data_IF_365629781404
#
_entry.id   IF_365629781404
#
_cell.length_a   1.000
_cell.length_b   1.000
_cell.length_c   1.000
_cell.angle_alpha   90.00
_cell.angle_beta   90.00
_cell.angle_gamma   90.00
#
_symmetry.space_group_name_H-M   'P 1'
#
loop_
_entity.id
_entity.type
_entity.pdbx_description
1 polymer ?
#
# COMPACT_ATOMS: atom_id res chain seq x y z
N UNK A 1 -5.52 -27.20 -14.83
CA UNK A 1 -6.32 -26.53 -14.12
C UNK A 1 -6.67 -24.97 -14.03
N UNK A 2 -7.82 -24.55 -14.20
CA UNK A 2 -8.38 -22.84 -14.18
C UNK A 2 -7.77 -22.12 -13.16
N UNK A 3 -6.19 -21.75 -13.03
CA UNK A 3 -5.50 -20.85 -12.17
C UNK A 3 -6.82 -19.38 -11.22
N UNK A 4 -7.58 -19.32 -12.58
CA UNK A 4 -8.74 -17.98 -11.96
C UNK A 4 -9.72 -18.60 -11.95
N UNK A 5 -10.58 -17.68 -11.04
CA UNK A 5 -12.13 -18.17 -10.63
C UNK A 5 -12.14 -16.98 -9.84
N UNK A 6 -13.81 -16.30 -10.09
CA UNK A 6 -14.03 -15.25 -9.19
C UNK A 6 -14.75 -16.14 -8.24
N UNK A 7 -15.01 -17.56 -7.71
CA UNK A 7 -15.34 -17.86 -6.79
C UNK A 7 -15.01 -17.26 -5.14
N UNK A 8 -15.77 -16.77 -3.98
CA UNK A 8 -15.26 -16.18 -2.78
C UNK A 8 -14.38 -17.63 -2.00
N UNK A 9 -15.41 -18.72 -2.08
CA UNK A 9 -14.62 -19.51 -1.59
C UNK A 9 -12.70 -20.34 -1.51
N UNK A 10 -13.02 -20.37 -2.26
CA UNK A 10 -11.58 -21.09 -3.27
C UNK A 10 -10.13 -19.67 -3.09
N UNK A 11 -10.50 -18.58 -2.17
CA UNK A 11 -9.80 -17.07 -2.16
C UNK A 11 -8.65 -17.19 -1.43
N UNK A 12 -8.43 -18.26 -0.90
CA UNK A 12 -7.42 -19.04 0.17
C UNK A 12 -6.34 -19.40 -0.51
N UNK A 13 -6.64 -20.38 -1.28
CA UNK A 13 -6.13 -21.66 -1.95
C UNK A 13 -5.56 -20.52 -3.07
N UNK A 14 -6.19 -19.83 -4.18
CA UNK A 14 -5.85 -18.90 -5.23
C UNK A 14 -4.66 -17.64 -4.69
N UNK A 15 -4.44 -17.48 -3.29
CA UNK A 15 -3.33 -16.72 -2.68
C UNK A 15 -2.28 -17.28 -2.35
N UNK A 16 -2.20 -18.67 -1.71
CA UNK A 16 -0.93 -19.82 -1.76
C UNK A 16 -0.58 -20.23 -3.35
N UNK A 17 -1.27 -20.10 -3.86
CA UNK A 17 -1.11 -20.54 -5.61
C UNK A 17 -0.26 -19.25 -5.83
N UNK A 18 -0.68 -18.38 -5.90
CA UNK A 18 -0.40 -16.81 -6.69
C UNK A 18 1.26 -16.92 -6.06
N UNK A 19 1.30 -17.15 -4.39
CA UNK A 19 2.30 -16.80 -3.89
C UNK A 19 3.37 -17.56 -4.03
N UNK A 20 2.99 -18.74 -4.65
CA UNK A 20 4.21 -19.66 -5.08
C UNK A 20 4.59 -19.45 -6.79
N UNK A 21 3.43 -19.24 -7.18
CA UNK A 21 3.76 -18.75 -8.95
C UNK A 21 4.56 -16.94 -8.65
N UNK A 22 4.13 -15.80 -8.27
CA UNK A 22 4.79 -14.94 -8.15
C UNK A 22 5.58 -14.51 -6.79
N UNK A 23 6.73 -15.57 -6.37
CA UNK A 23 7.40 -15.29 -5.44
C UNK A 23 7.79 -14.09 -5.02
N UNK A 24 8.01 -14.24 -3.38
CA UNK A 24 8.32 -12.63 -3.20
C UNK A 24 10.09 -12.81 -3.46
N UNK A 25 10.86 -11.65 -4.20
CA UNK A 25 12.00 -11.60 -4.88
C UNK A 25 11.63 -11.87 -5.87
N UNK A 26 11.14 -12.57 -6.55
CA UNK A 26 11.26 -12.66 -8.25
C UNK A 26 10.78 -11.66 -9.09
N UNK A 27 11.37 -11.75 -10.25
CA UNK A 27 11.49 -10.23 -11.02
C UNK A 27 9.75 -10.28 -11.48
N UNK A 28 9.22 -11.64 -11.90
CA UNK A 28 7.38 -11.67 -12.20
C UNK A 28 6.68 -10.80 -11.59
N UNK A 29 7.33 -11.49 -9.83
CA UNK A 29 6.46 -10.97 -8.85
C UNK A 29 6.31 -9.42 -8.81
N UNK A 30 7.58 -8.94 -8.76
CA UNK A 30 7.79 -7.41 -8.64
C UNK A 30 7.00 -6.85 -10.09
N UNK A 31 6.96 -7.37 -11.22
CA UNK A 31 6.38 -6.54 -12.04
C UNK A 31 4.65 -6.80 -12.29
N UNK A 32 4.23 -8.09 -11.81
CA UNK A 32 3.33 -7.86 -11.73
C UNK A 32 2.71 -7.30 -10.29
N UNK A 33 3.07 -7.21 -8.96
CA UNK A 33 2.82 -5.92 -8.01
C UNK A 33 2.82 -4.81 -8.72
N UNK A 34 4.37 -4.26 -9.24
CA UNK A 34 3.94 -2.97 -9.78
C UNK A 34 2.96 -2.51 -10.55
N UNK A 35 2.38 -3.40 -11.42
CA UNK A 35 1.48 -3.40 -12.18
C UNK A 35 -0.18 -3.08 -11.84
N UNK A 36 -0.02 -4.11 -11.40
CA UNK A 36 -1.32 -4.53 -10.26
C UNK A 36 -1.76 -3.59 -8.84
N UNK A 37 -0.73 -2.64 -8.57
CA UNK A 37 -1.00 -2.40 -7.27
C UNK A 37 -0.57 -0.79 -7.21
N UNK A 38 0.20 -0.40 -8.45
CA UNK A 38 0.56 0.87 -8.26
C UNK A 38 0.43 1.50 -9.68
N UNK A 39 0.56 0.89 -10.79
CA UNK A 39 0.18 1.36 -12.21
C UNK A 39 -1.51 1.35 -12.52
N UNK A 40 -1.66 0.54 -12.51
CA UNK A 40 -3.33 0.23 -12.97
C UNK A 40 -4.43 1.39 -11.91
N UNK A 41 -4.44 1.58 -10.73
CA UNK A 41 -5.09 2.13 -9.64
C UNK A 41 -4.93 3.70 -9.82
N UNK A 42 -3.48 4.06 -10.85
CA UNK A 42 -3.58 5.35 -11.12
C UNK A 42 -3.23 5.64 -12.78
N UNK A 43 -4.19 4.74 -13.26
CA UNK A 43 -4.38 4.96 -14.59
C UNK A 43 -6.08 5.12 -14.00
N UNK A 44 -6.52 4.01 -13.84
CA UNK A 44 -8.05 4.55 -13.12
C UNK A 44 -8.22 5.90 -12.59
N UNK A 45 -7.66 6.01 -11.74
CA UNK A 45 -7.95 7.60 -11.57
C UNK A 45 -7.54 8.73 -12.37
N UNK A 46 -6.59 8.54 -13.32
CA UNK A 46 -6.45 9.32 -14.59
C UNK A 46 -7.77 8.96 -15.39
N UNK A 47 -8.45 7.91 -15.18
CA UNK A 47 -9.53 7.76 -16.34
C UNK A 47 -10.71 8.42 -15.99
N UNK A 48 -11.06 8.10 -14.33
CA UNK A 48 -12.18 8.77 -13.84
C UNK A 48 -11.91 10.56 -14.15
N UNK A 49 -10.40 10.96 -13.64
CA UNK A 49 -10.24 12.73 -13.90
C UNK A 49 -10.79 13.10 -15.05
N UNK A 50 -10.17 12.49 -16.12
CA UNK A 50 -10.01 12.99 -17.32
C UNK A 50 -11.45 12.28 -18.57
N UNK A 51 -12.35 11.74 -17.57
CA UNK A 51 -13.76 11.32 -18.24
C UNK A 51 -13.13 10.07 -19.26
N UNK A 52 -12.02 9.39 -19.36
CA UNK A 52 -11.87 8.61 -20.30
C UNK A 52 -12.06 7.02 -19.72
N UNK A 53 -12.92 6.37 -20.86
CA UNK A 53 -13.35 5.17 -20.81
C UNK A 53 -12.66 4.09 -20.85
N UNK A 54 -11.35 4.23 -21.49
CA UNK A 54 -10.69 3.06 -21.50
C UNK A 54 -9.87 3.04 -20.44
N UNK A 55 -9.37 4.18 -19.55
CA UNK A 55 -8.15 4.19 -18.86
C UNK A 55 -9.49 3.53 -17.09
N UNK A 56 -10.62 4.23 -17.28
CA UNK A 56 -11.53 3.99 -16.30
C UNK A 56 -11.80 2.13 -16.27
N UNK A 57 -12.01 1.44 -17.66
CA UNK A 57 -12.12 -0.09 -17.80
C UNK A 57 -11.10 -0.80 -17.23
N UNK A 58 -10.39 -0.26 -17.65
CA UNK A 58 -8.35 -0.76 -17.37
C UNK A 58 -8.43 -0.78 -15.96
N UNK A 59 -8.78 0.19 -15.30
CA UNK A 59 -8.63 -0.16 -14.07
C UNK A 59 -9.51 -1.16 -13.28
N UNK A 60 -11.08 -1.34 -13.84
CA UNK A 60 -11.82 -2.09 -13.33
C UNK A 60 -11.58 -3.57 -13.28
N UNK A 61 -10.74 -3.89 -15.02
CA UNK A 61 -10.65 -5.27 -15.49
C UNK A 61 -9.65 -5.91 -14.16
N UNK A 62 -8.18 -4.80 -14.39
CA UNK A 62 -7.48 -5.40 -13.33
C UNK A 62 -7.99 -5.40 -11.81
N UNK A 63 -8.37 -5.12 -11.46
CA UNK A 63 -9.47 -5.51 -9.84
C UNK A 63 -9.93 -6.44 -10.13
N UNK A 64 -10.81 -7.18 -11.11
CA UNK A 64 -11.17 -8.15 -11.74
C UNK A 64 -10.00 -9.46 -11.65
N UNK A 65 -8.70 -8.98 -12.43
CA UNK A 65 -7.84 -9.79 -12.44
C UNK A 65 -7.15 -10.24 -11.00
N UNK A 66 -6.97 -9.03 -10.34
CA UNK A 66 -6.39 -9.23 -8.93
C UNK A 66 -7.31 -10.19 -7.90
N UNK A 67 -8.87 -9.76 -8.12
CA UNK A 67 -9.36 -10.70 -7.30
C UNK A 67 -9.37 -12.63 -8.09
N UNK A 68 -9.81 -12.54 -9.50
CA UNK A 68 -10.09 -13.45 -9.64
C UNK A 68 -8.70 -14.83 -9.90
N UNK A 69 -7.49 -14.16 -9.96
CA UNK A 69 -5.87 -14.47 -9.64
C UNK A 69 -5.47 -14.68 -8.39
N UNK A 70 -5.38 -13.62 -7.73
CA UNK A 70 -4.63 -13.77 -6.52
C UNK A 70 -5.81 -13.63 -5.01
N UNK A 71 -7.27 -13.40 -5.76
CA UNK A 71 -8.02 -13.70 -4.36
C UNK A 71 -8.11 -12.93 -3.26
N UNK A 72 -7.16 -11.14 -3.86
CA UNK A 72 -7.26 -10.10 -3.13
C UNK A 72 -8.34 -9.47 -3.33
N UNK A 73 -9.38 -9.05 -2.09
CA UNK A 73 -10.65 -7.95 -1.85
C UNK A 73 -10.12 -6.41 -1.13
N UNK A 74 -8.83 -6.40 -0.62
CA UNK A 74 -8.38 -5.06 -0.77
C UNK A 74 -8.74 -4.19 -2.14
N UNK A 75 -8.08 -4.62 -3.18
CA UNK A 75 -8.05 -3.48 -4.73
C UNK A 75 -9.18 -3.05 -4.71
N UNK A 76 -10.46 -3.88 -4.56
CA UNK A 76 -11.69 -3.14 -4.62
C UNK A 76 -12.32 -2.04 -3.88
N UNK A 77 -11.40 -1.58 -2.23
CA UNK A 77 -11.64 -1.16 -1.29
C UNK A 77 -11.03 0.17 -2.48
N UNK A 78 -9.50 0.13 -2.18
CA UNK A 78 -8.54 1.33 -3.23
C UNK A 78 -9.44 1.95 -4.25
N UNK A 79 -9.75 1.13 -5.16
CA UNK A 79 -10.47 1.64 -6.13
C UNK A 79 -11.79 2.31 -6.14
N UNK A 80 -12.64 2.00 -5.14
CA UNK A 80 -13.81 2.63 -4.68
C UNK A 80 -13.17 3.61 -4.45
N UNK A 81 -12.33 3.99 -2.95
CA UNK A 81 -11.65 5.13 -2.22
C UNK A 81 -11.09 5.99 -3.81
N UNK A 82 -10.50 5.73 -4.29
CA UNK A 82 -9.72 6.16 -5.16
C UNK A 82 -11.06 6.99 -6.35
N UNK A 83 -11.87 6.37 -6.53
CA UNK A 83 -12.93 6.79 -7.61
C UNK A 83 -13.77 7.95 -6.74
N UNK A 84 -14.21 7.50 -5.69
CA UNK A 84 -15.20 8.66 -4.85
C UNK A 84 -13.78 9.60 -4.22
N UNK A 85 -12.96 9.48 -4.21
CA UNK A 85 -11.92 10.95 -4.13
C UNK A 85 -11.64 11.70 -5.38
N UNK A 86 -11.54 11.01 -6.43
CA UNK A 86 -11.26 11.61 -7.71
C UNK A 86 -12.35 12.57 -8.48
N UNK A 87 -13.57 11.61 -8.44
CA UNK A 87 -14.63 12.07 -8.69
C UNK A 87 -15.06 13.41 -8.05
N UNK A 88 -14.98 13.20 -6.46
CA UNK A 88 -14.86 14.63 -5.95
C UNK A 88 -14.18 16.07 -6.29
N UNK A 89 -12.67 15.55 -5.99
CA UNK A 89 -11.99 16.75 -6.44
C UNK A 89 -12.01 17.05 -7.81
N UNK A 90 -12.53 16.11 -8.94
CA UNK A 90 -13.36 16.67 -10.46
C UNK A 90 -14.33 17.78 -9.70
N UNK A 91 -14.90 17.86 -9.39
CA UNK A 91 -16.40 18.24 -9.39
C UNK A 91 -15.91 19.50 -8.72
N UNK A 92 -15.25 19.52 -7.12
CA UNK A 92 -15.18 20.40 -6.19
C UNK A 92 -13.31 21.14 -6.35
N UNK A 93 -13.03 20.89 -6.66
CA UNK A 93 -11.13 20.85 -7.38
C UNK A 93 -10.05 20.66 -5.83
N UNK A 94 -11.34 20.46 -4.84
CA UNK A 94 -10.67 20.23 -3.02
C UNK A 94 -11.12 19.78 -2.65
N UNK A 95 -10.43 18.60 -1.59
CA UNK A 95 -10.83 17.77 -1.08
C UNK A 95 -10.93 18.44 0.80
N UNK A 96 -12.11 18.20 1.51
CA UNK A 96 -12.26 18.86 2.79
C UNK A 96 -11.78 17.47 3.39
N UNK A 97 -10.45 17.85 4.01
CA UNK A 97 -10.39 17.24 5.51
C UNK A 97 -11.19 16.61 6.32
N UNK A 98 -11.73 17.31 7.09
CA UNK A 98 -12.91 17.66 7.94
C UNK A 98 -13.99 16.70 7.38
N UNK A 99 -14.89 16.63 6.44
CA UNK A 99 -15.59 15.27 5.61
C UNK A 99 -14.82 14.03 5.67
N UNK A 100 -13.19 14.04 5.44
CA UNK A 100 -12.74 12.34 5.55
C UNK A 100 -12.71 12.07 6.98
N UNK A 101 -12.79 12.61 7.94
CA UNK A 101 -12.50 12.99 9.26
C UNK A 101 -14.07 12.31 10.06
N UNK A 102 -14.56 13.06 9.40
CA UNK A 102 -16.49 12.60 9.54
C UNK A 102 -16.98 11.35 9.22
N UNK A 103 -16.28 11.31 7.66
CA UNK A 103 -16.67 9.88 6.76
C UNK A 103 -16.14 8.43 8.03
N UNK A 104 -14.40 8.93 8.61
CA UNK A 104 -14.36 7.71 9.29
C UNK A 104 -14.72 7.48 11.06
N UNK A 105 -14.90 8.81 11.60
CA UNK A 105 -15.40 8.76 12.56
C UNK A 105 -17.16 7.96 12.62
N UNK A 106 -17.55 8.19 11.62
CA UNK A 106 -19.17 7.59 11.30
C UNK A 106 -18.66 6.16 11.22
N UNK A 107 -17.83 5.88 10.47
CA UNK A 107 -17.50 4.59 9.82
C UNK A 107 -17.22 3.87 11.18
N UNK A 108 -16.27 4.48 12.80
CA UNK A 108 -16.27 3.48 13.27
C UNK A 108 -17.33 3.41 14.50
N UNK A 109 -18.02 4.77 14.48
CA UNK A 109 -19.53 5.08 15.45
C UNK A 109 -20.55 3.89 14.68
N UNK A 110 -20.71 3.70 13.26
CA UNK A 110 -21.46 2.91 12.84
C UNK A 110 -21.28 1.39 12.93
N UNK A 111 -20.01 1.12 13.04
CA UNK A 111 -19.51 -0.44 13.62
C UNK A 111 -19.69 -0.39 15.00
N UNK A 112 -19.45 0.23 15.78
CA UNK A 112 -19.89 0.35 17.58
C UNK A 112 -21.19 -0.14 17.46
N UNK A 113 -22.06 0.88 16.70
CA UNK A 113 -24.20 0.74 16.72
C UNK A 113 -24.21 -0.45 16.25
N UNK A 114 -23.62 -0.66 14.93
CA UNK A 114 -23.78 -2.16 14.53
C UNK A 114 -23.69 -3.52 15.84
N UNK A 115 -22.35 -3.41 16.73
CA UNK A 115 -22.33 -4.49 17.39
C UNK A 115 -23.32 -4.36 18.59
N UNK A 116 -23.52 -3.47 18.94
CA UNK A 116 -24.40 -3.25 20.37
C UNK A 116 -26.26 -3.73 19.75
N UNK A 117 -26.45 -3.29 18.23
CA UNK A 117 -27.81 -4.25 17.96
C UNK A 117 -28.01 -5.13 17.78
N UNK A 118 -26.74 -5.94 16.94
CA UNK A 118 -26.77 -7.42 16.27
C UNK A 118 -25.69 -8.11 16.83
N UNK A 119 -25.40 -7.62 17.80
CA UNK A 119 -24.22 -8.73 18.60
C UNK A 119 -22.99 -9.21 17.95
N UNK A 120 -22.86 -8.49 16.98
CA UNK A 120 -21.69 -8.27 16.03
C UNK A 120 -21.54 -7.44 14.67
N UNK A 121 -20.52 -7.04 14.69
CA UNK A 121 -20.48 -6.13 13.56
C UNK A 121 -19.59 -6.39 12.52
N UNK A 122 -20.07 -6.19 11.29
CA UNK A 122 -19.24 -7.20 9.90
C UNK A 122 -18.99 -5.39 9.51
N UNK A 123 -18.88 -4.07 9.72
CA UNK A 123 -18.20 -2.98 9.60
C UNK A 123 -16.72 -3.51 10.03
N UNK A 124 -16.57 -3.67 11.36
CA UNK A 124 -15.86 -4.04 12.18
C UNK A 124 -14.72 -4.88 11.37
N UNK A 125 -15.73 -6.05 11.56
CA UNK A 125 -14.76 -7.57 11.06
C UNK A 125 -13.87 -7.18 9.57
N UNK A 126 -14.57 -6.47 8.53
CA UNK A 126 -14.42 -6.68 7.33
C UNK A 126 -13.30 -5.20 6.80
N UNK A 127 -13.38 -3.89 7.62
CA UNK A 127 -13.28 -2.76 7.38
C UNK A 127 -12.43 -2.11 8.67
N UNK A 128 -13.25 -2.04 9.87
CA UNK A 128 -12.12 -1.60 10.68
C UNK A 128 -10.85 -2.26 11.76
N UNK A 129 -11.37 -3.63 11.46
CA UNK A 129 -10.50 -4.91 12.38
C UNK A 129 -9.38 -4.59 11.46
N UNK A 130 -8.80 -4.21 9.89
CA UNK A 130 -7.89 -4.13 9.14
C UNK A 130 -6.96 -2.81 9.02
N UNK A 131 -7.84 -1.96 9.35
CA UNK A 131 -7.59 -0.64 9.34
C UNK A 131 -6.99 -0.03 10.79
N UNK A 132 -7.26 -0.81 11.85
CA UNK A 132 -6.76 -0.58 13.13
C UNK A 132 -6.51 -1.39 14.20
N UNK A 133 -7.43 -2.41 14.40
CA UNK A 133 -6.72 -3.27 15.43
C UNK A 133 -5.71 -4.49 14.79
N UNK A 134 -5.42 -4.52 13.67
CA UNK A 134 -4.50 -5.49 13.10
C UNK A 134 -3.71 -4.81 13.03
N UNK A 135 -3.28 -3.62 12.89
CA UNK A 135 -1.82 -2.70 12.91
C UNK A 135 -1.78 -2.42 14.33
N UNK A 136 -2.59 -1.85 15.47
CA UNK A 136 -2.12 -2.38 16.98
C UNK A 136 -1.44 -3.23 17.15
N UNK A 137 -2.44 -4.91 17.01
CA UNK A 137 -1.80 -5.73 17.51
C UNK A 137 0.02 -6.63 16.75
N UNK A 138 0.07 -6.36 15.97
CA UNK A 138 1.33 -6.55 14.71
C UNK A 138 2.09 -5.90 15.61
N UNK A 139 1.77 -4.36 16.38
CA UNK A 139 2.48 -3.56 16.70
C UNK A 139 3.15 -4.35 18.33
N UNK A 140 2.28 -5.07 18.87
CA UNK A 140 2.98 -5.62 20.28
C UNK A 140 3.09 -6.61 19.78
N UNK A 141 2.94 -7.49 19.02
CA UNK A 141 3.84 -8.42 18.21
C UNK A 141 5.16 -8.37 18.05
N UNK A 142 5.28 -7.04 17.29
CA UNK A 142 6.71 -6.94 17.61
C UNK A 142 7.61 -6.77 18.41
N UNK A 143 7.05 -5.64 19.31
CA UNK A 143 7.89 -5.89 20.77
C UNK A 143 8.04 -6.86 21.48
N UNK A 144 6.90 -7.99 21.34
CA UNK A 144 7.34 -9.62 21.92
C UNK A 144 8.90 -9.94 21.45
N UNK A 145 8.82 -9.78 19.98
CA UNK A 145 9.61 -10.36 19.25
C UNK A 145 10.97 -9.72 19.36
N UNK A 146 11.54 -8.38 19.68
CA UNK A 146 12.54 -7.42 20.04
C UNK A 146 12.83 -8.11 21.33
N UNK A 147 11.89 -8.29 22.17
CA UNK A 147 12.59 -8.21 23.87
C UNK A 147 13.12 -9.60 23.54
N UNK A 148 12.44 -11.33 22.96
CA UNK A 148 13.18 -12.16 22.70
C UNK A 148 14.30 -12.47 21.60
N UNK A 149 14.23 -11.56 20.73
CA UNK A 149 15.31 -11.62 19.70
C UNK A 149 16.46 -10.70 19.61
N UNK A 150 16.22 -9.11 19.93
CA UNK A 150 16.58 -7.57 19.88
C UNK A 150 16.87 -7.50 17.94
N UNK A 151 17.85 -6.71 18.42
CA UNK A 151 17.91 -6.06 16.80
C UNK A 151 18.73 -7.22 15.41
N UNK A 152 17.85 -6.49 14.70
CA UNK A 152 17.80 -7.62 13.32
C UNK A 152 19.10 -6.97 12.30
N UNK A 153 19.38 -5.40 12.25
CA UNK A 153 20.37 -4.78 11.79
C UNK A 153 20.37 -5.03 10.17
N UNK A 154 19.21 -5.15 9.70
CA UNK A 154 18.63 -5.56 8.54
C UNK A 154 19.49 -6.68 7.07
N UNK A 155 19.68 -7.70 8.39
CA UNK A 155 19.83 -8.96 8.08
C UNK A 155 18.81 -9.53 6.92
N UNK A 156 17.90 -8.69 6.97
CA UNK A 156 16.74 -9.80 6.17
C UNK A 156 16.38 -8.81 4.98
N UNK A 157 17.65 -7.90 4.68
CA UNK A 157 17.08 -7.25 3.44
C UNK A 157 18.36 -7.27 2.45
N UNK A 158 18.78 -6.80 1.20
CA UNK A 158 19.70 -6.68 0.51
C UNK A 158 21.04 -5.93 1.07
N UNK A 159 20.60 -5.50 1.76
CA UNK A 159 21.37 -4.72 2.38
C UNK A 159 22.52 -5.61 3.60
N UNK A 160 21.78 -6.43 4.12
CA UNK A 160 22.33 -7.74 5.00
C UNK A 160 23.36 -8.40 4.34
N UNK A 161 23.55 -8.25 2.36
CA UNK A 161 24.41 -8.98 1.99
C UNK A 161 25.98 -8.18 2.21
N UNK A 162 25.74 -7.33 2.47
CA UNK A 162 26.80 -6.20 2.49
C UNK A 162 27.44 -6.18 3.43
N UNK A 163 26.80 -6.95 5.02
CA UNK A 163 27.07 -6.99 6.09
C UNK A 163 27.39 -8.61 6.44
N UNK A 164 27.73 -9.22 5.46
CA UNK A 164 28.15 -10.63 5.77
C UNK A 164 27.11 -11.34 6.42
N UNK A 165 26.02 -10.69 7.29
CA UNK A 165 24.95 -11.69 7.83
C UNK A 165 23.52 -11.38 7.49
N UNK A 166 23.45 -12.21 6.09
CA UNK A 166 22.37 -11.88 5.44
C UNK A 166 21.14 -13.62 5.68
N UNK A 167 20.12 -12.77 6.53
CA UNK A 167 19.03 -13.98 6.56
C UNK A 167 17.98 -14.20 5.36
N UNK A 168 18.06 -15.30 5.11
CA UNK A 168 16.89 -16.08 4.06
C UNK A 168 15.89 -15.39 4.27
N UNK A 169 14.89 -15.36 5.56
CA UNK A 169 13.74 -15.11 5.39
C UNK A 169 13.27 -13.62 5.95
N UNK A 170 12.52 -12.71 5.62
CA UNK A 170 12.21 -12.06 6.09
C UNK A 170 12.10 -11.54 7.40
N UNK A 171 11.85 -10.43 8.17
CA UNK A 171 11.35 -10.85 9.52
C UNK A 171 9.80 -10.39 9.85
N UNK A 172 9.69 -10.43 9.32
CA UNK A 172 8.06 -10.54 9.52
C UNK A 172 7.53 -11.97 9.08
N UNK A 173 8.43 -13.00 8.41
CA UNK A 173 7.76 -14.26 8.24
C UNK A 173 8.30 -15.09 9.83
N UNK A 174 9.46 -13.82 10.36
CA UNK A 174 10.15 -14.32 11.76
C UNK A 174 9.39 -14.53 12.43
N UNK A 175 8.53 -13.23 12.92
CA UNK A 175 7.69 -13.05 13.86
C UNK A 175 6.28 -13.79 13.66
N UNK A 176 6.04 -13.85 12.51
CA UNK A 176 4.71 -15.14 12.02
C UNK A 176 5.28 -16.51 12.68
N UNK A 177 6.60 -16.65 12.74
CA UNK A 177 6.80 -18.58 13.47
C UNK A 177 6.74 -18.06 14.65
N UNK A 178 7.06 -17.01 15.39
CA UNK A 178 7.36 -16.90 16.77
C UNK A 178 6.15 -16.61 17.19
N UNK A 179 5.38 -16.23 16.87
CA UNK A 179 3.73 -15.19 17.46
C UNK A 179 3.08 -16.55 17.48
N UNK A 180 2.70 -16.74 16.35
CA UNK A 180 1.28 -17.94 15.34
C UNK A 180 2.09 -19.10 15.29
N UNK A 181 3.45 -19.72 15.76
CA UNK A 181 4.14 -21.08 15.17
C UNK A 181 3.65 -21.49 13.97
N UNK A 182 3.74 -20.22 12.92
CA UNK A 182 3.46 -20.75 11.63
C UNK A 182 4.64 -20.05 10.42
N UNK A 183 5.50 -20.60 10.27
CA UNK A 183 6.40 -19.89 9.56
C UNK A 183 5.78 -19.55 7.82
N UNK A 184 4.68 -20.11 7.84
CA UNK A 184 4.22 -19.61 6.61
C UNK A 184 3.39 -18.53 6.55
N UNK A 185 2.90 -17.79 7.85
CA UNK A 185 2.66 -16.56 7.92
C UNK A 185 3.52 -15.36 8.03
N UNK A 186 2.69 -14.59 7.27
CA UNK A 186 3.91 -12.87 6.91
C UNK A 186 3.36 -12.14 7.88
N UNK A 187 3.75 -11.62 9.40
CA UNK A 187 3.12 -11.17 10.31
C UNK A 187 3.57 -9.72 9.40
N UNK A 188 2.91 -9.05 8.58
CA UNK A 188 2.99 -8.07 7.98
C UNK A 188 2.87 -6.61 9.30
N UNK A 189 3.83 -5.70 9.57
CA UNK A 189 3.94 -4.94 10.57
C UNK A 189 4.19 -3.19 9.68
N UNK A 190 3.66 -2.59 10.37
CA UNK A 190 3.87 -0.99 10.03
C UNK A 190 5.34 -0.15 9.88
N UNK A 191 5.74 0.49 9.13
CA UNK A 191 6.99 1.17 8.90
C UNK A 191 7.84 1.55 9.86
N UNK A 192 7.52 2.13 10.86
CA UNK A 192 7.58 2.10 12.21
C UNK A 192 8.49 1.34 13.09
N UNK A 193 7.40 0.46 12.90
CA UNK A 193 8.14 -1.54 14.20
C UNK A 193 9.15 -1.99 13.24
N UNK A 194 9.00 -2.17 11.99
CA UNK A 194 10.18 -3.11 11.34
C UNK A 194 11.37 -2.02 11.08
N UNK A 195 11.24 -0.49 10.82
CA UNK A 195 12.31 0.34 11.62
C UNK A 195 13.18 -0.21 12.66
N UNK A 196 12.43 0.17 13.91
CA UNK A 196 13.01 -0.33 15.01
C UNK A 196 13.31 -1.39 15.11
N UNK A 197 12.95 -2.68 14.47
CA UNK A 197 13.47 -3.95 14.63
C UNK A 197 14.95 -4.33 13.73
N UNK A 198 14.85 -3.17 13.19
CA UNK A 198 16.04 -3.21 12.51
C UNK A 198 17.22 -2.74 13.25
N UNK A 199 17.14 -1.37 13.65
CA UNK A 199 18.22 -0.78 14.14
C UNK A 199 17.74 0.16 15.34
N UNK A 200 16.75 -0.19 15.54
CA UNK A 200 16.12 0.59 16.77
C UNK A 200 15.43 1.99 16.69
N UNK A 201 15.82 3.00 17.24
CA UNK A 201 15.26 4.74 17.34
C UNK A 201 16.13 5.02 15.93
N UNK A 202 17.34 4.41 15.90
CA UNK A 202 18.19 5.30 14.53
C UNK A 202 17.29 5.37 13.04
N UNK A 203 17.23 3.66 13.02
CA UNK A 203 16.10 3.33 11.54
C UNK A 203 14.67 4.23 11.61
N UNK A 204 14.50 4.35 12.69
CA UNK A 204 12.91 4.75 12.73
C UNK A 204 13.17 6.53 12.57
N UNK A 205 14.19 7.16 12.84
CA UNK A 205 14.36 8.64 12.34
C UNK A 205 14.53 8.49 11.07
N UNK A 206 15.47 7.70 10.49
CA UNK A 206 15.82 7.61 9.20
C UNK A 206 14.89 7.39 8.19
N UNK A 207 14.10 6.34 8.67
CA UNK A 207 12.93 5.88 7.80
C UNK A 207 11.53 6.87 7.79
N UNK A 208 11.16 7.77 8.58
CA UNK A 208 10.66 8.59 8.81
C UNK A 208 11.48 9.92 8.10
N UNK A 209 12.26 10.19 7.96
CA UNK A 209 12.50 11.43 7.15
C UNK A 209 12.76 11.02 5.95
N UNK A 210 12.38 9.74 5.76
CA UNK A 210 12.28 9.30 3.45
C UNK A 210 10.73 9.59 3.65
N UNK A 211 10.25 9.01 4.85
CA UNK A 211 8.69 9.35 4.47
C UNK A 211 8.18 10.73 4.39
N UNK A 212 8.84 11.36 5.25
CA UNK A 212 8.52 13.20 5.25
C UNK A 212 9.32 13.80 3.68
N UNK A 213 10.12 13.23 3.28
CA UNK A 213 10.71 14.12 1.88
C UNK A 213 10.06 13.24 1.05
N UNK A 214 9.12 12.03 0.83
CA UNK A 214 8.06 11.75 0.02
C UNK A 214 6.95 12.24 -0.17
N UNK A 215 6.46 12.74 1.23
CA UNK A 215 5.13 13.31 1.21
C UNK A 215 5.78 14.98 0.83
N UNK A 216 6.40 15.35 0.94
CA UNK A 216 6.87 16.70 0.53
C UNK A 216 7.46 16.81 -0.98
N UNK A 217 7.39 15.83 -1.54
CA UNK A 217 7.81 15.30 -2.82
C UNK A 217 6.29 15.81 -3.71
N UNK A 218 5.31 14.70 -3.18
CA UNK A 218 4.33 14.97 -3.54
C UNK A 218 3.40 16.36 -3.39
N UNK A 219 3.67 16.61 -2.03
CA UNK A 219 3.15 17.82 -2.05
C UNK A 219 3.06 18.53 -3.39
N UNK A 220 4.82 19.10 -3.31
CA UNK A 220 5.30 19.82 -4.28
C UNK A 220 4.85 19.50 -5.97
N UNK A 221 5.20 18.58 -6.43
CA UNK A 221 4.28 18.05 -7.47
C UNK A 221 2.56 18.44 -7.91
N UNK A 222 2.00 18.13 -6.33
CA UNK A 222 0.76 18.48 -6.81
C UNK A 222 0.35 19.88 -6.24
N UNK A 223 0.88 21.03 -5.50
CA UNK A 223 1.00 22.79 -5.77
C UNK A 223 1.69 23.23 -6.97
N UNK A 224 2.47 22.71 -7.45
CA UNK A 224 3.59 23.71 -7.81
C UNK A 224 3.60 23.13 -9.73
N UNK A 225 3.14 21.73 -9.69
CA UNK A 225 3.24 21.75 -10.88
C UNK A 225 1.86 20.64 -11.68
N UNK A 226 1.15 21.48 -10.55
CA UNK A 226 -0.60 20.64 -10.79
C UNK A 226 -0.82 19.35 -11.31
N UNK A 227 -0.15 18.41 -10.61
CA UNK A 227 0.09 16.96 -11.09
C UNK A 227 -0.97 16.51 -10.33
N UNK A 228 -2.52 16.33 -10.48
CA UNK A 228 -3.13 15.80 -9.87
C UNK A 228 -3.42 14.21 -9.77
N UNK A 229 -2.42 13.49 -10.57
CA UNK A 229 -2.08 12.57 -10.23
C UNK A 229 -1.73 12.01 -8.90
N UNK A 230 -0.47 13.02 -8.27
CA UNK A 230 0.23 12.70 -7.06
C UNK A 230 -0.61 12.14 -6.02
N UNK A 231 -2.09 13.04 -6.18
CA UNK A 231 -3.08 12.28 -4.90
C UNK A 231 -3.28 11.00 -4.88
N UNK A 232 -3.77 10.01 -6.10
CA UNK A 232 -3.91 8.28 -6.15
C UNK A 232 -2.71 8.03 -5.64
N UNK A 233 -1.30 8.31 -5.99
CA UNK A 233 0.18 8.09 -5.44
C UNK A 233 -0.24 8.40 -3.89
N UNK A 234 0.09 9.50 -3.20
CA UNK A 234 -0.18 9.53 -2.24
C UNK A 234 -0.91 8.55 -1.08
N UNK A 235 -2.32 8.55 -1.84
CA UNK A 235 -3.18 7.50 -1.04
C UNK A 235 -2.59 6.25 -0.87
N UNK A 236 -2.35 5.66 -2.50
CA UNK A 236 -1.95 4.03 -2.59
C UNK A 236 -0.34 4.24 -1.48
N UNK A 237 0.38 5.34 -1.54
CA UNK A 237 1.35 5.26 -0.24
C UNK A 237 0.97 5.16 0.79
N UNK A 238 -0.02 6.00 1.32
CA UNK A 238 -0.33 5.86 2.90
C UNK A 238 -0.54 4.84 3.55
N UNK A 239 -1.51 4.37 2.53
CA UNK A 239 -2.45 2.84 2.77
C UNK A 239 -1.40 1.67 2.99
N UNK A 240 -0.23 1.61 2.10
CA UNK A 240 0.51 0.66 2.47
C UNK A 240 1.71 0.57 3.79
N UNK A 241 2.27 1.92 3.64
CA UNK A 241 3.13 2.19 4.66
C UNK A 241 2.11 1.73 6.40
N UNK A 242 1.58 1.99 6.47
CA UNK A 242 0.60 1.67 7.86
C UNK A 242 0.87 0.12 7.98
N UNK A 243 0.67 -1.11 7.03
CA UNK A 243 0.72 -2.24 6.83
C UNK A 243 2.12 -2.99 6.31
N UNK A 244 2.98 -1.98 6.07
CA UNK A 244 4.17 -2.42 4.98
C UNK A 244 5.46 -1.61 5.55
N UNK A 245 6.80 -2.54 5.69
CA UNK A 245 7.90 -1.46 5.86
C UNK A 245 8.29 -1.10 5.06
N UNK A 246 9.09 0.33 4.69
CA UNK A 246 9.08 1.19 3.29
C UNK A 246 9.84 0.64 2.26
N UNK A 247 10.69 -0.10 2.46
CA UNK A 247 11.57 -0.68 1.18
C UNK A 247 10.28 -1.42 0.69
N UNK A 248 9.28 -2.52 1.61
CA UNK A 248 8.43 -3.24 0.79
C UNK A 248 7.31 -2.41 0.05
N UNK A 249 7.24 -1.33 0.09
CA UNK A 249 6.23 -0.40 0.44
C UNK A 249 7.05 0.24 -1.19
N UNK A 250 8.30 0.69 -1.23
CA UNK A 250 8.90 1.41 -2.34
C UNK A 250 8.44 0.41 -3.35
N UNK A 251 9.89 -0.66 -3.11
CA UNK A 251 10.28 -1.37 -4.13
C UNK A 251 9.42 -2.55 -4.89
N UNK A 252 8.32 -3.06 -3.48
CA UNK A 252 7.26 -3.92 -3.67
C UNK A 252 6.33 -3.45 -4.16
N UNK A 253 5.63 -2.60 -3.80
CA UNK A 253 4.57 -2.22 -4.01
C UNK A 253 4.21 -1.29 -5.31
N UNK A 254 5.76 -0.76 -5.61
CA UNK A 254 5.97 -0.27 -6.97
C UNK A 254 5.69 1.61 -6.50
N UNK A 255 5.36 2.24 -5.47
CA UNK A 255 5.91 3.25 -5.24
C UNK A 255 6.63 4.19 -5.74
N UNK A 256 8.29 3.69 -5.60
CA UNK A 256 9.22 4.62 -6.25
C UNK A 256 9.07 4.60 -7.32
N UNK A 257 8.67 3.60 -8.39
CA UNK A 257 8.22 3.73 -9.90
C UNK A 257 7.58 4.57 -10.24
N UNK A 258 6.48 4.74 -9.69
CA UNK A 258 5.18 5.71 -9.73
C UNK A 258 5.79 7.07 -9.26
N UNK A 259 6.91 7.36 -8.01
CA UNK A 259 7.29 8.92 -8.11
C UNK A 259 8.57 9.19 -9.01
N UNK A 260 9.10 8.13 -9.68
CA UNK A 260 9.68 8.56 -11.13
C UNK A 260 9.26 8.54 -12.04
N UNK A 261 8.14 8.11 -12.40
CA UNK A 261 7.06 8.61 -13.42
C UNK A 261 6.52 9.95 -13.26
N UNK A 262 5.90 10.30 -11.96
CA UNK A 262 5.60 11.47 -11.81
C UNK A 262 6.47 12.73 -12.10
N UNK A 263 8.01 12.62 -11.61
CA UNK A 263 9.35 13.23 -11.98
C UNK A 263 9.51 13.45 -13.00
N UNK A 264 9.63 12.57 -14.12
CA UNK A 264 9.65 12.81 -15.52
C UNK A 264 8.49 13.54 -16.20
N UNK A 265 7.03 13.51 -15.76
CA UNK A 265 6.45 13.98 -16.33
C UNK A 265 6.29 15.39 -15.91
N UNK A 266 6.90 15.32 -14.19
CA UNK A 266 6.55 17.24 -14.23
C UNK A 266 7.77 17.62 -14.60
N UNK A 267 9.02 17.33 -14.96
CA UNK A 267 10.19 17.78 -15.76
C UNK A 267 10.05 17.72 -17.09
N UNK A 268 9.71 17.18 -17.62
CA UNK A 268 9.16 17.25 -19.25
C UNK A 268 8.24 18.22 -19.62
N UNK A 269 7.26 18.89 -19.04
CA UNK A 269 6.30 19.56 -18.78
C UNK A 269 7.01 21.23 -18.93
N UNK A 270 8.02 21.32 -18.22
CA UNK A 270 9.25 22.59 -17.64
C UNK A 270 9.41 23.03 -19.00
N UNK A 271 9.99 21.95 -19.34
CA UNK A 271 11.55 21.92 -20.54
C UNK A 271 10.37 22.82 -21.74
N UNK A 272 9.13 21.86 -22.24
CA UNK A 272 7.86 22.67 -22.88
C UNK A 272 7.36 24.04 -22.70
N UNK A 273 7.47 24.13 -21.87
CA UNK A 273 6.66 25.97 -21.41
C UNK A 273 7.91 26.56 -21.57
N UNK A 274 9.64 26.59 -20.86
CA UNK A 274 10.77 27.34 -21.30
C UNK A 274 10.30 27.37 -22.48
N UNK A 275 10.78 26.23 -23.67
CA UNK A 275 11.02 26.56 -25.41
C UNK A 275 9.98 27.81 -25.64
N UNK A 276 8.46 27.46 -25.08
CA UNK A 276 7.72 27.85 -26.27
C UNK A 276 7.47 30.04 -25.50
N UNK A 277 8.34 29.93 -24.13
CA UNK A 277 8.43 31.44 -24.19
C UNK A 277 9.87 32.13 -24.53
N UNK A 278 10.28 31.76 -25.49
CA UNK A 278 11.70 32.00 -25.64
C UNK A 278 11.96 32.47 -27.73
N UNK A 279 10.12 32.06 -27.79
CA UNK A 279 10.14 31.60 -29.23
C UNK A 279 8.90 32.64 -29.15
#
# INVERSE_FOLDING_TARGET
MSFFSLDFSGQYLRRAIARDVFSAGSIDGYIASIGTQAFFPVLFAWGVYKKSNFFFWLGVVNVLILWGAFGQKYPFVVLFLVYVLMTYFRYYGKVNVSWLLFGAIGLLLAGFLEFELMGYSYLNDYLIRRAYTVPATMLGAAELFYDSYGINNYSDTAIGLLSGFSKSESITFRIGEYIYNNSETNANVNFFAVAYLRLGYTAVIIEAFIVAVIVMLLNLLYMKRSMFIAMPVALLFVTKIVEQSLPTVLLGSGIFFMLLLLMLMAFSRESKSRTRSIA
#
